data_IF_792120456975
#
_entry.id   IF_792120456975
#
_cell.length_a   1.000
_cell.length_b   1.000
_cell.length_c   1.000
_cell.angle_alpha   90.00
_cell.angle_beta   90.00
_cell.angle_gamma   90.00
#
_symmetry.space_group_name_H-M   'P 1'
#
loop_
_entity.id
_entity.type
_entity.pdbx_description
1 polymer ?
#
# COMPACT_ATOMS: atom_id res chain seq x y z
N UNK A 1 11.44 -0.12 12.81
CA UNK A 1 11.45 -1.79 12.68
C UNK A 1 11.69 -1.36 13.69
N UNK A 2 11.02 -2.23 14.69
CA UNK A 2 11.69 -2.84 16.21
C UNK A 2 11.54 -4.14 16.32
N UNK A 3 10.41 -4.39 15.69
CA UNK A 3 9.49 -5.88 16.17
C UNK A 3 9.93 -6.91 14.55
N UNK A 4 10.40 -6.47 13.34
CA UNK A 4 10.81 -7.43 12.16
C UNK A 4 11.57 -6.39 11.74
N UNK A 5 12.99 -6.49 11.37
CA UNK A 5 13.99 -6.67 10.26
C UNK A 5 13.16 -5.85 8.96
N UNK A 6 14.13 -5.01 8.13
CA UNK A 6 13.19 -4.99 6.82
C UNK A 6 14.40 -5.82 6.12
N UNK A 7 13.97 -6.27 5.03
CA UNK A 7 14.94 -6.88 4.00
C UNK A 7 15.64 -6.02 3.26
N UNK A 8 15.28 -4.85 3.04
CA UNK A 8 16.10 -3.65 2.15
C UNK A 8 15.99 -2.13 3.23
N UNK A 9 16.32 -1.37 2.32
CA UNK A 9 16.45 0.68 2.55
C UNK A 9 15.09 0.83 2.00
N UNK A 10 14.50 -0.30 0.67
CA UNK A 10 13.50 0.68 0.17
C UNK A 10 12.38 -0.32 0.46
N UNK A 11 12.35 -0.88 1.56
CA UNK A 11 11.07 -1.78 2.55
C UNK A 11 10.96 -0.42 3.64
N UNK A 12 11.91 0.61 4.06
CA UNK A 12 11.37 1.69 4.72
C UNK A 12 10.38 2.79 3.92
N UNK A 13 9.30 2.86 4.27
CA UNK A 13 8.68 3.96 3.52
C UNK A 13 7.58 4.54 4.60
N UNK A 14 6.44 5.96 3.94
CA UNK A 14 5.85 6.37 3.99
C UNK A 14 5.07 6.33 3.37
N UNK A 15 3.63 5.64 4.00
CA UNK A 15 2.30 5.99 2.96
C UNK A 15 1.13 6.62 3.76
N UNK A 16 0.74 7.11 2.95
CA UNK A 16 -0.29 8.16 3.93
C UNK A 16 -1.81 7.03 3.61
N UNK A 17 -2.76 7.30 5.17
CA UNK A 17 -3.65 6.05 4.99
C UNK A 17 -4.64 6.90 3.68
N UNK A 18 -5.38 6.16 3.27
CA UNK A 18 -6.69 6.87 2.36
C UNK A 18 -7.71 7.11 3.46
N UNK A 19 -8.60 7.94 3.40
CA UNK A 19 -9.12 9.03 4.37
C UNK A 19 -10.36 8.18 4.81
N UNK A 20 -10.81 7.22 4.12
CA UNK A 20 -12.03 5.82 4.40
C UNK A 20 -11.50 5.16 5.62
N UNK A 21 -9.87 4.73 5.41
CA UNK A 21 -9.07 4.22 6.43
C UNK A 21 -8.99 5.35 8.01
N UNK A 22 -9.01 5.92 7.75
CA UNK A 22 -8.47 7.34 8.88
C UNK A 22 -9.51 6.96 9.80
N UNK A 23 -10.72 7.01 9.38
CA UNK A 23 -12.00 6.74 10.60
C UNK A 23 -11.69 5.36 11.16
N UNK A 24 -11.15 4.28 11.01
CA UNK A 24 -10.39 2.96 11.52
C UNK A 24 -9.60 3.20 12.66
N UNK A 25 -9.28 4.12 12.68
CA UNK A 25 -7.70 4.60 13.31
C UNK A 25 -8.55 5.46 14.55
N UNK A 26 -9.99 5.85 14.64
CA UNK A 26 -10.21 6.88 15.67
C UNK A 26 -10.93 6.06 16.36
N UNK A 27 -11.50 5.12 15.96
CA UNK A 27 -12.44 4.06 16.30
C UNK A 27 -12.29 2.59 17.71
N UNK A 28 -11.39 1.84 17.13
CA UNK A 28 -11.37 1.11 18.20
C UNK A 28 -9.19 0.43 18.14
N UNK A 29 -8.91 1.35 17.58
CA UNK A 29 -6.95 0.87 17.28
C UNK A 29 -6.13 1.10 18.72
N UNK A 30 -5.42 0.19 18.94
CA UNK A 30 -4.66 0.74 20.32
C UNK A 30 -3.57 2.01 19.51
N UNK A 31 -3.03 2.86 20.74
CA UNK A 31 -3.05 4.00 20.26
C UNK A 31 -1.48 3.71 20.58
N UNK A 32 -0.69 2.88 21.43
CA UNK A 32 0.44 2.05 21.33
C UNK A 32 0.82 0.84 21.54
N UNK A 33 2.22 0.66 21.01
CA UNK A 33 1.90 -1.25 20.62
C UNK A 33 1.59 -1.58 19.14
N UNK A 34 1.22 -2.84 19.20
CA UNK A 34 0.76 -3.12 17.68
C UNK A 34 -0.65 -2.88 17.83
N UNK A 35 -0.75 -2.22 16.19
CA UNK A 35 -2.41 -2.04 16.06
C UNK A 35 -2.86 -3.45 16.11
N UNK A 36 -2.64 -4.18 15.42
CA UNK A 36 -3.17 -5.44 15.01
C UNK A 36 -2.60 -6.42 15.82
N UNK A 37 -2.77 -6.73 17.41
CA UNK A 37 -2.14 -7.46 17.99
C UNK A 37 -2.55 -9.09 17.67
N UNK A 38 -2.95 -9.59 17.56
CA UNK A 38 -3.74 -10.83 17.22
C UNK A 38 -3.81 -11.30 15.98
N UNK A 39 -3.47 -10.13 15.23
CA UNK A 39 -3.37 -10.81 13.67
C UNK A 39 -1.97 -11.59 13.18
N UNK A 40 -2.40 -12.34 12.69
CA UNK A 40 -1.35 -13.42 11.96
C UNK A 40 -1.34 -13.83 10.28
N UNK A 41 -0.70 -13.65 9.55
CA UNK A 41 -0.50 -13.95 8.31
C UNK A 41 -1.55 -15.30 8.23
N UNK A 42 -1.46 -16.18 8.66
CA UNK A 42 -2.37 -17.41 8.62
C UNK A 42 -4.07 -17.03 8.80
N UNK A 43 -3.96 -16.29 9.64
CA UNK A 43 -5.50 -15.58 10.07
C UNK A 43 -6.12 -14.70 9.11
N UNK A 44 -5.12 -13.53 8.38
CA UNK A 44 -5.30 -13.07 7.33
C UNK A 44 -5.95 -13.82 5.88
N UNK A 45 -4.79 -14.50 5.66
CA UNK A 45 -4.97 -15.49 4.32
C UNK A 45 -6.26 -16.37 4.60
N UNK A 46 -6.96 -17.11 5.80
CA UNK A 46 -7.95 -17.58 6.02
C UNK A 46 -8.72 -16.47 5.80
N UNK A 47 -8.91 -15.46 6.64
CA UNK A 47 -9.87 -14.48 6.99
C UNK A 47 -10.42 -14.07 5.19
N UNK A 48 -9.49 -13.84 4.33
CA UNK A 48 -9.26 -13.20 2.92
C UNK A 48 -10.37 -15.01 1.89
N UNK A 49 -9.53 -15.91 2.12
CA UNK A 49 -10.10 -16.70 1.78
C UNK A 49 -11.80 -17.22 1.98
N UNK A 50 -12.57 -17.06 3.44
CA UNK A 50 -13.97 -17.00 3.86
C UNK A 50 -14.40 -15.25 2.73
N UNK A 51 -14.03 -14.14 2.76
CA UNK A 51 -14.33 -12.83 2.15
C UNK A 51 -14.48 -13.67 1.01
N UNK A 52 -13.57 -14.01 0.03
CA UNK A 52 -14.32 -14.60 -1.41
C UNK A 52 -15.28 -15.58 -1.86
N UNK A 53 -15.74 -16.27 -0.66
CA UNK A 53 -17.08 -16.58 -0.74
C UNK A 53 -18.11 -16.26 -0.53
N UNK A 54 -18.08 -14.73 -0.07
CA UNK A 54 -18.90 -13.74 0.08
C UNK A 54 -19.15 -13.10 -0.81
N UNK A 55 -17.78 -12.62 -1.70
CA UNK A 55 -17.98 -11.59 -2.44
C UNK A 55 -17.62 -12.50 -4.23
N UNK A 56 -18.13 -12.57 -5.04
CA UNK A 56 -17.89 -13.54 -5.96
C UNK A 56 -17.00 -12.76 -7.08
N UNK A 57 -16.61 -11.49 -7.03
CA UNK A 57 -16.09 -10.43 -7.83
C UNK A 57 -14.28 -10.83 -7.20
N UNK A 58 -14.20 -11.45 -5.82
CA UNK A 58 -12.95 -12.04 -5.32
C UNK A 58 -12.54 -13.22 -6.01
N UNK A 59 -13.26 -14.17 -6.86
CA UNK A 59 -12.61 -15.34 -7.41
C UNK A 59 -11.22 -14.98 -7.71
N UNK A 60 -10.44 -16.32 -7.82
CA UNK A 60 -8.77 -16.06 -8.20
C UNK A 60 -8.33 -15.53 -7.81
N UNK A 61 -8.53 -14.49 -6.88
CA UNK A 61 -7.77 -13.57 -6.05
C UNK A 61 -7.01 -14.39 -4.53
N UNK A 62 -6.07 -13.88 -4.04
CA UNK A 62 -5.58 -13.86 -2.62
C UNK A 62 -5.23 -12.35 -2.14
N UNK A 63 -4.84 -13.02 -1.00
CA UNK A 63 -4.45 -11.52 -0.10
C UNK A 63 -3.50 -10.45 -0.63
N UNK A 64 -2.31 -11.31 -1.29
CA UNK A 64 -1.34 -10.40 -1.99
C UNK A 64 -2.44 -9.72 -3.25
N UNK A 65 -2.92 -9.96 -3.62
CA UNK A 65 -3.76 -9.55 -4.86
C UNK A 65 -4.56 -8.24 -4.81
N UNK A 66 -4.21 -8.23 -3.34
CA UNK A 66 -4.47 -6.41 -2.61
C UNK A 66 -3.80 -5.53 -3.21
N UNK A 67 -2.50 -5.73 -2.90
CA UNK A 67 -1.40 -4.69 -3.61
C UNK A 67 -1.36 -4.96 -5.00
N UNK A 68 -1.58 -5.81 -5.57
CA UNK A 68 -1.73 -5.81 -7.29
C UNK A 68 -3.00 -4.66 -7.45
N UNK A 69 -3.62 -4.77 -7.17
CA UNK A 69 -5.54 -3.79 -6.97
C UNK A 69 -5.19 -2.56 -6.84
N UNK A 70 -4.31 -2.52 -5.88
CA UNK A 70 -3.61 -0.60 -5.64
C UNK A 70 -2.81 -0.22 -6.53
N UNK A 71 -1.68 -0.86 -6.94
CA UNK A 71 -0.90 -0.70 -8.06
C UNK A 71 -2.17 -0.02 -9.11
N UNK A 72 -3.15 -1.04 -9.82
CA UNK A 72 -4.14 -1.15 -10.49
C UNK A 72 -4.67 0.17 -10.69
N UNK A 73 -5.01 0.59 -9.56
CA UNK A 73 -5.81 1.79 -9.30
C UNK A 73 -5.04 3.08 -9.25
N UNK A 74 -3.75 2.86 -8.77
CA UNK A 74 -2.51 4.01 -9.46
C UNK A 74 -2.71 4.55 -10.49
N UNK A 75 -2.82 2.93 -11.54
CA UNK A 75 -2.07 3.32 -12.76
C UNK A 75 -3.65 4.23 -13.79
N UNK A 76 -4.68 3.57 -12.96
CA UNK A 76 -6.08 3.42 -13.83
C UNK A 76 -6.54 4.99 -13.31
N UNK A 77 -6.22 6.08 -12.38
CA UNK A 77 -6.01 7.09 -11.62
C UNK A 77 -5.07 7.91 -12.37
N UNK A 78 -4.21 7.45 -13.68
CA UNK A 78 -3.16 8.18 -14.43
C UNK A 78 -1.96 8.55 -13.43
N UNK A 79 -1.68 7.79 -12.28
CA UNK A 79 -0.36 8.12 -11.64
C UNK A 79 0.66 7.23 -12.46
N UNK A 80 1.51 8.14 -12.17
CA UNK A 80 2.89 7.95 -12.90
C UNK A 80 3.51 6.37 -12.33
N UNK A 81 4.41 5.58 -13.25
CA UNK A 81 4.67 4.33 -12.77
C UNK A 81 5.86 4.52 -11.38
N UNK A 82 6.87 5.42 -11.56
CA UNK A 82 7.92 5.62 -10.91
C UNK A 82 7.27 6.56 -9.52
N UNK A 83 6.00 6.74 -9.24
CA UNK A 83 5.41 7.65 -8.30
C UNK A 83 4.56 6.18 -7.31
N UNK A 84 4.09 5.58 -8.46
CA UNK A 84 3.11 4.16 -7.75
C UNK A 84 4.48 3.59 -6.88
N UNK A 85 5.87 3.33 -7.47
CA UNK A 85 6.69 2.44 -7.35
C UNK A 85 7.63 3.06 -5.72
N UNK A 86 7.28 3.87 -5.70
CA UNK A 86 7.82 4.79 -4.55
C UNK A 86 6.77 4.31 -3.30
N UNK A 87 5.41 4.20 -3.60
CA UNK A 87 4.56 3.69 -2.41
C UNK A 87 4.85 2.32 -2.67
N UNK A 88 4.95 1.77 -3.19
CA UNK A 88 5.01 0.14 -3.11
C UNK A 88 6.39 -0.75 -2.59
N UNK A 89 7.34 0.44 -2.90
CA UNK A 89 8.66 0.03 -2.36
C UNK A 89 9.57 -0.98 -3.61
N UNK A 90 8.95 -0.44 -4.77
CA UNK A 90 9.65 -1.40 -6.13
C UNK A 90 10.83 -0.40 -6.48
N UNK A 91 12.12 -0.92 -6.51
CA UNK A 91 13.21 -0.08 -7.71
C UNK A 91 12.37 -0.29 -8.87
N UNK A 92 12.23 1.72 -9.07
CA UNK A 92 11.41 2.02 -10.65
C UNK A 92 12.61 1.74 -11.24
N UNK A 93 12.35 1.51 -12.84
CA UNK A 93 13.52 1.40 -13.45
C UNK A 93 14.27 2.59 -13.55
N UNK A 94 13.59 3.74 -13.64
CA UNK A 94 14.59 5.35 -13.13
C UNK A 94 15.86 4.75 -12.63
N UNK A 95 15.61 3.84 -11.23
CA UNK A 95 16.74 3.90 -10.73
C UNK A 95 18.14 2.95 -11.06
N UNK A 96 17.84 2.42 -12.43
CA UNK A 96 18.84 1.36 -13.29
C UNK A 96 19.84 2.64 -13.57
N UNK A 97 19.01 3.63 -14.25
CA UNK A 97 19.66 4.90 -15.21
C UNK A 97 20.16 5.48 -13.98
N UNK A 98 20.68 5.77 -12.75
CA UNK A 98 21.24 6.58 -11.42
C UNK A 98 21.82 8.26 -12.11
N UNK A 99 21.90 8.52 -13.34
CA UNK A 99 22.32 9.77 -13.48
C UNK A 99 21.55 10.92 -13.57
N UNK A 100 20.47 10.56 -13.99
CA UNK A 100 19.22 11.70 -14.48
C UNK A 100 18.18 12.55 -13.32
N UNK A 101 18.02 11.73 -13.28
CA UNK A 101 16.88 12.04 -11.83
C UNK A 101 17.15 11.61 -10.40
N UNK A 102 17.84 10.63 -10.43
CA UNK A 102 18.19 9.97 -8.87
C UNK A 102 19.12 10.64 -7.90
N UNK A 103 19.95 11.77 -8.83
CA UNK A 103 20.63 12.93 -7.88
C UNK A 103 19.68 13.79 -7.38
N UNK A 104 18.42 14.74 -8.34
CA UNK A 104 17.75 15.74 -8.32
C UNK A 104 16.23 15.35 -7.76
N UNK A 105 15.99 14.16 -7.42
CA UNK A 105 14.30 14.04 -6.72
C UNK A 105 14.70 13.25 -5.36
N UNK A 106 14.33 13.94 -4.37
CA UNK A 106 14.09 12.92 -2.78
C UNK A 106 13.33 12.07 -2.61
N UNK A 107 12.50 11.54 -3.72
CA UNK A 107 11.24 10.74 -4.21
C UNK A 107 10.28 11.79 -4.34
N UNK A 108 9.15 11.02 -4.42
CA UNK A 108 7.73 11.97 -4.59
C UNK A 108 7.36 12.56 -3.14
N UNK A 109 7.00 14.05 -3.00
CA UNK A 109 6.39 14.84 -1.51
C UNK A 109 5.46 14.20 -1.46
N UNK A 110 5.18 14.53 -0.07
CA UNK A 110 3.99 14.05 0.96
C UNK A 110 2.61 14.62 0.28
N UNK A 111 3.03 15.86 -0.33
CA UNK A 111 1.76 16.13 -0.78
C UNK A 111 0.92 15.60 -2.15
N UNK A 112 2.32 15.13 -2.79
CA UNK A 112 1.80 13.82 -3.96
C UNK A 112 1.63 12.62 -3.09
N UNK A 113 2.20 12.01 -2.26
CA UNK A 113 1.53 10.74 -1.97
C UNK A 113 0.83 10.62 -1.51
N UNK A 114 -0.07 12.02 -1.11
CA UNK A 114 -1.33 12.10 -0.20
C UNK A 114 -2.42 11.80 -1.67
N UNK A 115 -2.26 13.32 -2.88
CA UNK A 115 -2.59 13.32 -3.96
C UNK A 115 -3.35 11.87 -4.74
N UNK A 116 -2.10 11.29 -4.86
CA UNK A 116 -2.41 9.96 -5.64
C UNK A 116 -3.09 8.71 -4.78
N UNK A 117 -3.08 8.68 -3.18
CA UNK A 117 -3.60 7.97 -2.63
C UNK A 117 -5.19 8.12 -2.15
N UNK A 118 -5.27 9.73 -2.03
CA UNK A 118 -7.33 10.03 -2.40
C UNK A 118 -7.58 9.61 -3.58
N UNK A 119 -6.60 9.77 -4.74
CA UNK A 119 -7.43 9.87 -6.21
C UNK A 119 -7.86 8.30 -5.69
N UNK A 120 -7.36 7.60 -5.60
CA UNK A 120 -8.00 5.99 -5.51
C UNK A 120 -9.13 5.49 -4.88
N UNK A 121 -10.18 5.32 -6.31
CA UNK A 121 -11.67 4.99 -5.93
C UNK A 121 -11.50 3.78 -5.29
N UNK A 122 -12.34 3.57 -4.07
CA UNK A 122 -12.78 2.32 -3.50
C UNK A 122 -14.09 1.94 -4.25
N UNK A 123 -14.28 0.50 -4.23
CA UNK A 123 -15.67 0.26 -4.84
C UNK A 123 -16.68 0.68 -3.34
N UNK A 124 -17.61 1.56 -4.16
CA UNK A 124 -18.81 1.31 -3.20
C UNK A 124 -19.78 0.58 -3.16
N UNK A 125 -20.48 0.05 -1.90
CA UNK A 125 -21.32 -0.84 -1.01
C UNK A 125 -22.84 -0.82 -2.04
#
# INVERSE_FOLDING_TARGET
NAIRQLKSKAAEREVPLHQTLEQLLDTSLPKQGRLFPYLTVDAVVKRYAKLRRLYPNLQGSVFHSTRKWFITQCERTGTPEHFTASLVGHHSARSANKLTYGLYSAGISDAQKREIVDGVRVPEQ
#
